data_IF_712660568251
#
_entry.id   IF_712660568251
#
_cell.length_a   1.000
_cell.length_b   1.000
_cell.length_c   1.000
_cell.angle_alpha   90.00
_cell.angle_beta   90.00
_cell.angle_gamma   90.00
#
_symmetry.space_group_name_H-M   'P 1'
#
loop_
_entity.id
_entity.type
_entity.pdbx_description
1 polymer ?
#
# COMPACT_ATOMS: atom_id res chain seq x y z
N UNK A 1 -1.03 10.15 2.03
CA UNK A 1 -0.09 10.67 1.03
C UNK A 1 -0.22 8.48 1.02
N UNK A 2 0.62 8.17 2.09
CA UNK A 2 0.70 6.36 1.30
C UNK A 2 0.16 5.91 2.19
N UNK A 3 -0.31 4.36 2.59
CA UNK A 3 -0.30 3.90 3.98
C UNK A 3 0.31 4.07 5.14
N UNK A 4 0.40 4.01 6.33
CA UNK A 4 0.92 3.93 7.47
C UNK A 4 1.16 3.18 8.04
N UNK A 5 2.10 2.55 8.21
CA UNK A 5 2.73 1.08 8.68
C UNK A 5 3.02 0.12 7.97
N UNK A 6 3.03 -0.81 7.84
CA UNK A 6 2.80 -2.35 7.34
C UNK A 6 1.74 -2.57 5.92
N UNK A 7 2.49 -2.56 4.94
CA UNK A 7 1.87 -2.77 3.85
C UNK A 7 2.40 -3.66 3.06
N UNK A 8 1.63 -5.69 2.78
CA UNK A 8 2.32 -6.19 2.03
C UNK A 8 1.58 -6.63 1.01
N UNK A 9 1.79 -7.25 -0.72
CA UNK A 9 1.29 -8.14 -1.02
C UNK A 9 1.52 -9.70 -1.17
N UNK A 10 1.42 -10.55 -1.55
CA UNK A 10 1.73 -11.99 -1.59
C UNK A 10 1.31 -12.29 -2.88
N UNK A 11 2.54 -13.13 -3.00
CA UNK A 11 2.57 -13.88 -4.49
C UNK A 11 3.29 -15.08 -4.57
N UNK A 12 2.32 -16.38 -4.89
CA UNK A 12 2.66 -17.46 -4.63
C UNK A 12 3.88 -17.92 -5.20
N UNK A 13 4.92 -19.77 -5.36
CA UNK A 13 5.62 -19.58 -5.61
C UNK A 13 5.66 -19.57 -7.49
N UNK A 14 4.36 -19.97 -7.53
CA UNK A 14 4.11 -20.46 -8.79
C UNK A 14 2.93 -19.67 -9.57
N UNK A 15 3.10 -18.10 -9.38
CA UNK A 15 2.56 -16.76 -9.34
C UNK A 15 0.90 -17.23 -9.68
N UNK A 16 0.68 -17.82 -9.36
CA UNK A 16 -0.83 -18.14 -9.95
C UNK A 16 -2.37 -17.33 -8.81
N UNK A 17 -0.97 -17.37 -7.35
CA UNK A 17 -2.44 -16.93 -6.33
C UNK A 17 -1.24 -15.67 -5.90
N UNK A 18 -2.17 -14.57 -5.37
CA UNK A 18 -1.63 -13.50 -4.92
C UNK A 18 -2.74 -12.30 -4.50
N UNK A 19 -1.89 -11.14 -4.05
CA UNK A 19 -3.32 -10.32 -3.54
C UNK A 19 -2.69 -9.55 -2.19
N UNK A 20 -3.32 -8.21 -1.64
CA UNK A 20 -3.32 -7.72 -0.83
C UNK A 20 -3.38 -8.69 0.53
N UNK A 21 -2.38 -8.26 0.98
CA UNK A 21 -2.49 -9.42 2.83
C UNK A 21 -2.60 -8.40 3.85
N UNK A 22 -3.90 -8.77 4.55
CA UNK A 22 -4.77 -8.68 5.83
C UNK A 22 -3.90 -9.23 7.07
N UNK A 23 -3.61 -10.57 6.46
CA UNK A 23 -2.93 -10.94 8.10
C UNK A 23 -1.92 -12.25 7.14
N UNK A 24 -0.80 -12.85 8.02
CA UNK A 24 -0.32 -14.02 7.56
C UNK A 24 0.46 -14.37 8.90
N UNK A 25 0.80 -15.85 8.78
CA UNK A 25 1.27 -16.83 9.52
C UNK A 25 2.45 -17.40 9.04
N UNK A 26 3.54 -18.19 9.72
CA UNK A 26 4.57 -18.50 8.53
C UNK A 26 5.90 -19.07 9.61
N UNK A 27 5.98 -20.13 9.27
CA UNK A 27 7.56 -20.58 9.94
C UNK A 27 8.80 -20.64 9.20
N UNK A 28 10.21 -20.16 9.65
CA UNK A 28 11.06 -20.33 9.07
C UNK A 28 10.89 -19.37 7.52
N UNK A 29 10.76 -18.38 7.35
CA UNK A 29 10.68 -17.24 7.00
C UNK A 29 12.17 -16.59 6.87
N UNK A 30 12.71 -15.94 5.73
CA UNK A 30 13.77 -15.06 5.78
C UNK A 30 13.21 -13.73 5.17
N UNK A 31 13.90 -12.77 5.81
CA UNK A 31 13.06 -11.26 5.82
C UNK A 31 14.91 -10.82 5.21
N UNK A 32 14.26 -9.49 4.46
CA UNK A 32 15.50 -8.83 3.89
C UNK A 32 14.61 -7.35 3.94
N UNK A 33 15.42 -5.98 4.59
CA UNK A 33 14.80 -4.74 4.58
C UNK A 33 15.81 -3.83 3.83
N UNK A 34 15.31 -3.27 2.98
CA UNK A 34 15.99 -1.85 2.35
C UNK A 34 15.55 -0.69 3.22
N UNK A 35 16.78 -0.06 3.71
CA UNK A 35 15.82 1.28 3.99
C UNK A 35 16.45 2.60 3.28
N UNK A 36 15.05 3.67 2.86
CA UNK A 36 15.03 4.38 1.76
C UNK A 36 14.86 5.94 2.50
N UNK A 37 15.37 6.53 2.09
CA UNK A 37 15.96 7.54 2.79
C UNK A 37 15.55 9.17 1.98
N UNK A 38 14.26 8.74 0.44
CA UNK A 38 14.25 9.42 -0.60
C UNK A 38 12.73 8.84 -0.80
N UNK A 39 11.68 9.64 -1.12
CA UNK A 39 10.18 8.97 -1.66
C UNK A 39 10.24 10.35 -2.68
N UNK A 40 10.24 10.06 -3.85
CA UNK A 40 9.25 10.73 -4.88
C UNK A 40 8.05 10.47 -5.15
N UNK A 41 6.90 11.49 -5.59
CA UNK A 41 5.68 11.65 -5.89
C UNK A 41 5.56 12.56 -7.13
N UNK A 42 4.77 11.25 -7.82
CA UNK A 42 3.85 12.00 -9.50
C UNK A 42 3.19 12.22 -9.21
N UNK A 43 2.06 13.24 -9.34
CA UNK A 43 1.10 13.77 -9.69
C UNK A 43 0.33 13.22 -10.83
N UNK A 44 -0.76 12.51 -10.99
CA UNK A 44 -1.71 12.47 -12.02
C UNK A 44 -2.44 13.64 -12.29
N UNK A 45 -1.80 13.90 -13.77
CA UNK A 45 -2.22 14.80 -14.57
C UNK A 45 -3.71 15.22 -15.68
N UNK A 46 -4.10 13.78 -15.09
CA UNK A 46 -5.98 13.67 -15.32
C UNK A 46 -6.73 14.63 -15.16
N UNK A 47 -7.85 15.06 -15.55
CA UNK A 47 -8.95 15.61 -15.35
C UNK A 47 -9.69 15.27 -14.02
N UNK A 48 -9.67 13.62 -13.84
CA UNK A 48 -10.32 13.68 -12.49
C UNK A 48 -9.60 13.51 -11.51
N UNK A 49 -8.39 13.00 -11.69
CA UNK A 49 -7.41 13.83 -10.44
C UNK A 49 -7.55 14.81 -10.14
N UNK A 50 -7.04 15.83 -11.22
CA UNK A 50 -7.35 17.38 -10.80
C UNK A 50 -8.29 18.16 -10.62
N UNK A 51 -9.68 17.08 -10.20
CA UNK A 51 -11.20 17.72 -9.87
C UNK A 51 -11.59 17.24 -8.93
N UNK A 52 -10.65 16.11 -8.09
CA UNK A 52 -11.01 15.04 -7.06
C UNK A 52 -10.84 16.63 -5.95
N UNK A 53 -11.42 16.44 -4.98
CA UNK A 53 -11.78 17.26 -3.31
C UNK A 53 -11.28 16.30 -2.38
N UNK A 54 -10.15 16.82 -2.17
CA UNK A 54 -9.09 16.09 -0.94
C UNK A 54 -9.57 16.68 0.33
N UNK A 55 -10.42 17.77 0.39
CA UNK A 55 -9.96 18.40 1.84
C UNK A 55 -11.51 17.71 2.62
N UNK A 56 -12.48 17.50 1.91
CA UNK A 56 -13.80 16.76 2.34
C UNK A 56 -13.70 15.54 3.46
N UNK A 57 -12.46 14.57 3.37
CA UNK A 57 -12.41 13.19 3.88
C UNK A 57 -11.38 13.24 5.21
N UNK A 58 -11.23 12.86 6.12
CA UNK A 58 -10.09 12.28 7.38
C UNK A 58 -9.83 10.89 6.25
N UNK A 59 -8.66 10.79 5.72
CA UNK A 59 -8.65 9.74 5.33
C UNK A 59 -7.68 8.58 5.63
N UNK A 60 -7.71 8.64 7.12
CA UNK A 60 -6.36 8.07 8.26
C UNK A 60 -7.28 7.03 9.00
N UNK A 61 -9.12 7.21 9.16
CA UNK A 61 -9.68 6.28 9.67
C UNK A 61 -10.45 5.04 8.38
N UNK A 62 -10.34 5.58 7.26
CA UNK A 62 -11.03 4.92 5.92
C UNK A 62 -9.85 3.87 5.65
N UNK A 63 -8.65 4.38 5.20
CA UNK A 63 -7.40 3.28 4.71
C UNK A 63 -7.17 2.40 5.55
N UNK A 64 -7.30 2.42 7.56
CA UNK A 64 -7.10 1.00 7.96
C UNK A 64 -8.72 -0.17 7.62
N UNK A 65 -9.39 0.80 6.85
CA UNK A 65 -10.21 -0.38 7.32
C UNK A 65 -10.42 -1.21 5.85
N UNK A 66 -10.02 -0.73 4.57
CA UNK A 66 -9.23 -0.90 3.14
C UNK A 66 -8.41 -2.05 3.46
N UNK A 67 -6.80 -1.99 3.61
CA UNK A 67 -5.30 -2.19 4.36
C UNK A 67 -6.30 -2.92 5.15
#
# INVERSE_FOLDING_TARGET
>A
INIGGYHFHFLSQDQKQGGHLLAFEGDNLIVEVAELKKFDLEIPQDPDFQKFDFSKRDPSRKIHKVE
#
